data_IF_250097677964
#
_entry.id   IF_250097677964
#
_cell.length_a   1.000
_cell.length_b   1.000
_cell.length_c   1.000
_cell.angle_alpha   90.00
_cell.angle_beta   90.00
_cell.angle_gamma   90.00
#
_symmetry.space_group_name_H-M   'P 1'
#
loop_
_entity.id
_entity.type
_entity.pdbx_description
1 polymer ?
#
# COMPACT_ATOMS: atom_id res chain seq x y z
N UNK A 1 -10.41 -3.62 -8.22
CA UNK A 1 -10.07 -4.31 -6.61
C UNK A 1 -9.29 -3.50 -5.75
N UNK A 2 -10.06 -2.90 -4.92
CA UNK A 2 -9.36 -2.41 -3.60
C UNK A 2 -8.73 -2.65 -2.98
N UNK A 3 -8.41 -4.02 -2.60
CA UNK A 3 -7.13 -4.53 -1.92
C UNK A 3 -5.91 -5.03 -2.98
N UNK A 4 -5.70 -4.69 -3.93
CA UNK A 4 -4.03 -5.62 -4.91
C UNK A 4 -3.40 -4.88 -4.56
N UNK A 5 -2.34 -5.72 -3.13
CA UNK A 5 -1.04 -5.02 -2.45
C UNK A 5 -0.19 -4.83 -3.61
N UNK A 6 0.39 -5.62 -4.98
CA UNK A 6 1.15 -5.12 -5.69
C UNK A 6 1.08 -3.92 -6.18
N UNK A 7 -0.02 -3.02 -6.61
CA UNK A 7 -0.84 -1.90 -6.96
C UNK A 7 -0.46 -0.97 -5.80
N UNK A 8 -0.72 -1.13 -4.90
CA UNK A 8 -0.16 -0.08 -3.98
C UNK A 8 0.80 -0.32 -3.19
N UNK A 9 2.07 -1.31 -3.52
CA UNK A 9 3.44 -1.25 -3.45
C UNK A 9 3.78 0.03 -4.78
N UNK A 10 3.39 -0.35 -5.70
CA UNK A 10 3.65 0.42 -7.05
C UNK A 10 3.05 1.63 -6.50
N UNK A 11 2.35 1.79 -6.80
CA UNK A 11 1.85 3.44 -5.91
C UNK A 11 2.48 4.12 -4.98
N UNK A 12 2.62 3.55 -3.79
CA UNK A 12 3.81 3.85 -2.92
C UNK A 12 5.03 4.03 -2.95
N UNK A 13 5.50 3.61 -4.17
CA UNK A 13 7.03 3.84 -4.78
C UNK A 13 7.19 5.13 -5.56
N UNK A 14 6.00 5.53 -6.85
CA UNK A 14 5.54 6.39 -7.38
C UNK A 14 5.23 7.69 -7.15
N UNK A 15 4.61 7.64 -5.42
CA UNK A 15 4.80 8.67 -4.70
C UNK A 15 5.43 9.22 -4.20
N UNK A 16 6.42 8.41 -3.80
CA UNK A 16 7.49 8.71 -2.81
C UNK A 16 8.76 8.81 -3.72
N UNK A 17 8.76 8.61 -5.52
CA UNK A 17 9.82 9.57 -6.52
C UNK A 17 9.26 10.84 -6.40
N UNK A 18 7.82 10.92 -6.94
CA UNK A 18 7.04 12.18 -7.14
C UNK A 18 7.41 13.09 -5.84
N UNK A 19 7.79 12.65 -4.85
CA UNK A 19 7.99 13.57 -3.47
C UNK A 19 9.45 13.85 -3.64
N UNK A 20 10.39 13.34 -4.04
CA UNK A 20 11.58 13.45 -4.29
C UNK A 20 12.35 14.78 -5.56
N UNK A 21 10.86 14.61 -6.63
CA UNK A 21 11.49 15.34 -7.53
C UNK A 21 10.61 16.99 -7.76
N UNK A 22 9.55 16.99 -7.06
CA UNK A 22 8.68 17.92 -6.44
C UNK A 22 9.79 19.07 -6.00
N UNK A 23 9.75 20.38 -6.47
CA UNK A 23 10.08 21.69 -6.23
C UNK A 23 9.40 22.38 -4.72
N UNK A 24 8.35 21.84 -4.64
CA UNK A 24 7.32 22.54 -3.65
C UNK A 24 7.27 21.40 -2.52
N UNK A 25 7.45 22.63 -1.48
CA UNK A 25 7.63 22.05 0.18
C UNK A 25 6.03 20.99 0.67
N UNK A 26 4.95 22.08 -0.11
CA UNK A 26 3.57 21.27 0.37
C UNK A 26 3.28 20.10 -0.73
N UNK A 27 3.88 19.96 -2.30
CA UNK A 27 3.88 18.97 -2.91
C UNK A 27 4.54 17.65 -2.32
N UNK A 28 5.47 17.91 -2.00
CA UNK A 28 6.35 17.10 -1.14
C UNK A 28 5.66 16.10 -0.13
N UNK A 29 5.42 16.64 1.00
CA UNK A 29 4.50 16.60 1.69
C UNK A 29 3.19 15.98 1.84
N UNK A 30 2.93 16.29 0.45
CA UNK A 30 1.54 15.31 0.24
C UNK A 30 1.63 14.10 -0.29
N UNK A 31 2.72 13.93 -1.45
CA UNK A 31 3.08 12.92 -2.10
C UNK A 31 3.17 11.91 -0.99
N UNK A 32 4.72 12.68 0.08
CA UNK A 32 5.01 11.80 1.41
C UNK A 32 3.83 11.14 2.30
N UNK A 33 2.53 11.76 2.07
CA UNK A 33 1.70 11.41 2.91
C UNK A 33 0.80 10.18 1.62
N UNK A 34 1.12 10.39 0.86
CA UNK A 34 0.22 9.15 -0.23
C UNK A 34 1.28 8.29 -0.16
N UNK A 35 2.07 7.95 -0.17
CA UNK A 35 3.10 6.66 -0.36
C UNK A 35 3.30 5.88 0.92
N UNK A 36 2.69 7.01 2.20
CA UNK A 36 2.81 6.21 3.50
C UNK A 36 1.30 5.23 3.34
N UNK A 37 0.08 6.26 3.00
CA UNK A 37 -0.84 5.92 2.90
C UNK A 37 -1.00 4.24 2.16
N UNK A 38 -0.51 4.15 0.59
CA UNK A 38 -0.56 3.44 -0.08
C UNK A 38 0.25 2.11 0.18
N UNK A 39 1.60 2.04 0.97
CA UNK A 39 2.33 1.33 1.84
C UNK A 39 0.66 0.79 3.25
N UNK A 40 0.29 1.50 3.91
CA UNK A 40 -0.36 0.70 4.43
C UNK A 40 -1.55 0.45 4.11
N UNK A 41 -2.02 0.86 2.79
CA UNK A 41 -2.73 -0.62 2.06
C UNK A 41 -2.25 -1.73 1.43
N UNK A 42 -1.18 -1.66 0.93
CA UNK A 42 -0.77 -2.68 0.72
C UNK A 42 -0.17 -3.76 1.82
N UNK A 43 0.31 -3.47 3.09
CA UNK A 43 0.45 -4.02 4.00
C UNK A 43 -1.24 -4.68 4.72
N UNK A 44 -2.34 -4.03 4.87
CA UNK A 44 -3.45 -4.49 4.65
C UNK A 44 -4.38 -5.24 3.66
N UNK A 45 -3.84 -5.53 2.69
CA UNK A 45 -4.33 -6.21 1.73
C UNK A 45 -3.83 -7.78 1.82
N UNK A 46 -2.22 -7.89 2.06
CA UNK A 46 -1.68 -8.69 2.45
C UNK A 46 -1.69 -9.35 4.07
N UNK A 47 -2.17 -8.29 5.09
CA UNK A 47 -2.88 -8.82 5.98
C UNK A 47 -4.24 -10.05 5.52
N UNK A 48 -5.19 -9.29 5.17
CA UNK A 48 -6.39 -10.04 4.86
C UNK A 48 -6.24 -10.97 4.11
N UNK A 49 -5.16 -11.08 3.37
CA UNK A 49 -4.91 -12.27 1.99
C UNK A 49 -4.46 -13.43 3.28
N UNK A 50 -3.40 -12.99 3.91
CA UNK A 50 -2.77 -14.30 5.55
C UNK A 50 -4.20 -14.59 6.40
N UNK A 51 -5.00 -13.97 6.36
CA UNK A 51 -6.13 -14.26 7.15
C UNK A 51 -7.37 -15.26 6.09
N UNK A 52 -7.55 -15.10 5.35
CA UNK A 52 -8.21 -15.94 4.18
C UNK A 52 -7.84 -17.18 3.86
N UNK A 53 -6.19 -17.05 4.20
CA UNK A 53 -5.60 -18.61 3.79
C UNK A 53 -6.01 -19.64 5.21
N UNK A 54 -5.37 -18.73 6.29
CA UNK A 54 -5.67 -19.12 7.76
C UNK A 54 -7.14 -19.70 7.93
N UNK A 55 -8.16 -19.19 7.92
CA UNK A 55 -9.74 -19.66 7.41
C UNK A 55 -10.14 -20.65 6.55
N UNK A 56 -9.14 -20.75 5.72
CA UNK A 56 -9.43 -21.91 4.58
C UNK A 56 -8.58 -22.79 4.98
N UNK A 57 -7.60 -23.20 5.49
CA UNK A 57 -6.35 -23.95 6.47
C UNK A 57 -7.64 -24.81 6.90
N UNK A 58 -8.44 -23.66 8.42
CA UNK A 58 -9.16 -23.94 9.28
C UNK A 58 -10.58 -24.63 9.36
N UNK A 59 -10.97 -24.20 8.25
CA UNK A 59 -12.30 -24.85 7.43
C UNK A 59 -12.08 -26.57 6.75
N UNK A 60 -11.02 -26.92 6.22
CA UNK A 60 -10.31 -27.95 5.66
C UNK A 60 -10.24 -29.08 6.59
N UNK A 61 -9.96 -28.53 8.08
CA UNK A 61 -9.99 -29.45 9.25
C UNK A 61 -11.13 -29.81 10.12
#
# INVERSE_FOLDING_TARGET
>A
MLLDPERHRRNATSFFDQARTTGSAREQEHFARMARTSELLAKNADWVRSLDVFLADLRAK
#
